data_IF_584573390852
#
_entry.id   IF_584573390852
#
_cell.length_a   1.000
_cell.length_b   1.000
_cell.length_c   1.000
_cell.angle_alpha   90.00
_cell.angle_beta   90.00
_cell.angle_gamma   90.00
#
_symmetry.space_group_name_H-M   'P 1'
#
loop_
_entity.id
_entity.type
_entity.pdbx_description
1 polymer ?
#
# COMPACT_ATOMS: atom_id res chain seq x y z
N UNK A 1 -9.39 -6.33 -3.53
CA UNK A 1 -8.10 -6.30 -4.29
C UNK A 1 -7.21 -4.97 -3.75
N UNK A 2 -7.32 -3.72 -4.23
CA UNK A 2 -7.24 -2.31 -3.55
C UNK A 2 -6.97 -2.48 -2.23
N UNK A 3 -8.27 -2.62 -0.96
CA UNK A 3 -7.46 -2.59 0.20
C UNK A 3 -6.84 -3.93 0.76
N UNK A 4 -6.52 -4.65 0.00
CA UNK A 4 -5.16 -5.72 0.16
C UNK A 4 -4.04 -5.05 -0.59
N UNK A 5 -3.66 -4.24 -1.82
CA UNK A 5 -2.89 -3.60 -2.17
C UNK A 5 -2.08 -2.28 -1.04
N UNK A 6 -3.30 -1.61 -0.64
CA UNK A 6 -2.98 -1.06 0.39
C UNK A 6 -2.32 -1.33 1.80
N UNK A 7 -2.48 -2.57 2.11
CA UNK A 7 -1.91 -3.24 3.47
C UNK A 7 -0.54 -3.89 2.92
N UNK A 8 -0.52 -4.53 1.45
CA UNK A 8 0.55 -4.58 0.90
C UNK A 8 1.62 -3.66 0.69
N UNK A 9 1.75 -2.55 0.25
CA UNK A 9 2.69 -1.46 -0.04
C UNK A 9 2.68 -1.04 0.75
N UNK A 10 1.83 -0.23 1.58
CA UNK A 10 1.68 0.40 2.90
C UNK A 10 2.95 -0.14 4.17
N UNK A 11 2.54 -1.55 4.13
CA UNK A 11 3.51 -2.33 4.89
C UNK A 11 4.60 -2.60 4.64
N UNK A 12 4.97 -2.84 3.32
CA UNK A 12 6.43 -3.25 2.95
C UNK A 12 7.17 -2.09 3.19
N UNK A 13 6.73 -1.18 2.68
CA UNK A 13 7.25 0.15 1.97
C UNK A 13 7.34 1.46 2.57
N UNK A 14 6.66 1.29 4.14
CA UNK A 14 6.59 2.25 4.90
C UNK A 14 8.24 1.82 6.16
N UNK A 15 9.24 2.60 5.75
CA UNK A 15 10.16 2.42 6.26
C UNK A 15 11.54 3.00 6.47
N UNK A 16 12.04 3.52 7.73
CA UNK A 16 13.28 4.48 7.65
C UNK A 16 12.86 6.22 7.05
N UNK A 17 11.84 6.33 7.62
CA UNK A 17 10.87 7.82 7.06
C UNK A 17 11.00 7.96 5.29
N UNK A 18 10.64 6.70 4.77
CA UNK A 18 10.23 6.99 3.31
C UNK A 18 9.42 5.82 3.37
N UNK A 19 8.58 5.90 2.26
CA UNK A 19 6.78 4.89 2.11
C UNK A 19 6.26 5.67 0.63
N UNK A 20 5.97 4.85 0.18
CA UNK A 20 4.91 4.75 -0.77
C UNK A 20 3.24 4.87 -0.25
N UNK A 21 2.49 5.69 -0.60
CA UNK A 21 1.16 5.88 0.49
C UNK A 21 0.65 5.28 -0.86
N UNK A 22 -0.24 3.71 -0.87
CA UNK A 22 -0.90 3.72 -1.34
C UNK A 22 -2.65 3.92 -1.15
N UNK A 23 -3.50 4.46 -2.26
CA UNK A 23 -5.04 4.85 -1.82
C UNK A 23 -6.00 4.20 -2.78
N UNK A 24 -6.29 3.24 -2.35
CA UNK A 24 -7.68 2.67 -2.81
C UNK A 24 -8.89 3.58 -3.24
N UNK A 25 -9.52 3.69 -4.27
CA UNK A 25 -10.51 4.48 -4.88
C UNK A 25 -10.57 5.73 -4.37
N UNK A 26 -9.79 6.62 -4.97
CA UNK A 26 -9.20 7.80 -5.05
C UNK A 26 -10.42 8.57 -5.56
N UNK A 27 -10.80 9.82 -5.49
CA UNK A 27 -11.78 10.42 -6.44
C UNK A 27 -10.88 11.32 -7.36
N UNK A 28 -11.24 11.03 -8.79
CA UNK A 28 -10.65 12.24 -9.67
C UNK A 28 -10.98 13.86 -9.18
N UNK A 29 -9.34 14.30 -9.02
CA UNK A 29 -9.24 15.78 -8.66
C UNK A 29 -9.19 16.69 -10.15
N UNK A 30 -9.45 17.83 -10.30
CA UNK A 30 -8.93 18.67 -11.22
C UNK A 30 -7.82 18.55 -11.67
N UNK A 31 -6.86 18.37 -11.01
CA UNK A 31 -5.31 19.13 -10.31
C UNK A 31 -4.59 18.07 -9.78
N UNK A 32 -3.12 17.34 -10.35
CA UNK A 32 -2.51 16.39 -9.52
C UNK A 32 -1.24 16.84 -9.03
N UNK A 33 -0.74 16.59 -8.23
CA UNK A 33 1.01 16.98 -8.13
C UNK A 33 1.42 15.51 -8.76
N UNK A 34 3.05 15.85 -9.14
CA UNK A 34 3.75 15.10 -9.81
C UNK A 34 4.37 13.97 -8.75
N UNK A 35 3.79 13.93 -7.81
CA UNK A 35 4.12 12.92 -6.87
C UNK A 35 2.76 11.41 -6.72
N UNK A 36 2.11 11.06 -7.88
CA UNK A 36 1.39 10.35 -8.15
C UNK A 36 1.44 9.49 -9.55
N UNK A 37 1.03 8.15 -9.41
CA UNK A 37 1.13 7.29 -9.97
C UNK A 37 -0.25 6.66 -9.81
N UNK A 38 -1.02 6.35 -11.08
CA UNK A 38 -2.26 5.38 -11.35
C UNK A 38 -2.29 3.76 -11.32
N UNK A 39 -2.71 3.09 -10.83
CA UNK A 39 -2.94 2.01 -11.54
C UNK A 39 -4.49 1.79 -11.51
N UNK A 40 -4.60 1.01 -12.88
CA UNK A 40 -6.25 0.97 -13.31
C UNK A 40 -5.61 -0.30 -13.64
N UNK A 41 -6.72 -1.19 -12.58
CA UNK A 41 -6.99 -2.94 -12.98
C UNK A 41 -8.48 -2.59 -13.45
N UNK A 42 -8.45 -3.88 -14.28
CA UNK A 42 -9.64 -4.07 -15.27
C UNK A 42 -9.79 -5.71 -15.55
N UNK A 43 -10.64 -6.28 -15.55
CA UNK A 43 -11.29 -7.24 -16.22
C UNK A 43 -11.55 -7.03 -17.81
N UNK A 44 -11.54 -7.88 -19.19
CA UNK A 44 -10.83 -7.31 -20.49
C UNK A 44 -12.94 -7.22 -20.51
N UNK A 45 -13.88 -7.82 -19.91
CA UNK A 45 -15.56 -7.50 -19.84
C UNK A 45 -15.82 -6.04 -19.07
N UNK A 46 -14.94 -5.67 -19.28
CA UNK A 46 -15.32 -4.42 -17.55
C UNK A 46 -15.46 -2.99 -18.70
N UNK A 47 -16.47 -2.45 -18.69
CA UNK A 47 -16.61 -1.15 -18.96
C UNK A 47 -15.31 -0.22 -19.09
N UNK A 48 -15.00 0.57 -19.52
CA UNK A 48 -13.73 1.47 -19.45
C UNK A 48 -14.11 2.64 -18.75
N UNK A 49 -13.30 3.24 -17.91
CA UNK A 49 -13.41 4.16 -17.04
C UNK A 49 -12.78 5.53 -17.46
N UNK A 50 -14.18 6.77 -17.75
CA UNK A 50 -13.81 7.98 -18.28
C UNK A 50 -12.46 8.55 -17.44
N UNK A 51 -13.04 8.49 -15.99
CA UNK A 51 -12.44 8.92 -15.27
C UNK A 51 -10.71 8.57 -15.29
N UNK A 52 -10.34 7.40 -15.94
CA UNK A 52 -9.08 7.17 -16.32
C UNK A 52 -8.53 7.69 -17.83
N UNK A 53 -9.26 8.19 -19.10
CA UNK A 53 -9.15 8.99 -20.09
C UNK A 53 -8.70 10.43 -19.49
N UNK A 54 -9.73 10.55 -18.55
CA UNK A 54 -9.46 12.11 -17.96
C UNK A 54 -7.73 12.46 -17.47
N UNK A 55 -7.86 11.51 -16.68
CA UNK A 55 -6.48 11.09 -15.66
C UNK A 55 -4.59 11.47 -16.82
N UNK A 56 -5.26 10.66 -18.32
CA UNK A 56 -4.54 10.82 -18.81
C UNK A 56 -4.23 11.58 -19.89
N UNK A 57 -5.32 12.14 -20.47
CA UNK A 57 -5.83 13.30 -20.73
C UNK A 57 -5.01 14.88 -20.03
N UNK A 58 -5.23 14.73 -18.50
CA UNK A 58 -4.05 15.64 -17.80
C UNK A 58 -2.71 15.21 -17.95
N UNK A 59 -2.24 14.43 -18.26
CA UNK A 59 -0.63 13.92 -19.23
C UNK A 59 -0.55 13.28 -17.50
N UNK A 60 -1.28 12.90 -16.53
CA UNK A 60 -0.94 11.55 -15.40
C UNK A 60 -0.10 10.54 -15.44
N UNK A 61 0.86 9.98 -14.81
CA UNK A 61 1.16 8.88 -15.54
C UNK A 61 0.07 7.20 -14.68
N UNK A 62 -0.65 7.00 -15.76
CA UNK A 62 -1.24 6.00 -15.57
C UNK A 62 -0.72 4.29 -15.98
N UNK A 63 -1.09 3.75 -15.08
CA UNK A 63 -0.45 1.88 -15.62
C UNK A 63 -1.74 1.30 -15.73
N UNK A 64 -2.30 1.03 -16.92
CA UNK A 64 -3.29 0.17 -17.25
C UNK A 64 -3.11 -1.58 -16.76
N UNK A 65 -3.62 -1.67 -16.62
CA UNK A 65 -3.78 -3.59 -16.23
C UNK A 65 -5.41 -4.49 -16.65
N UNK A 66 -4.92 -4.98 -17.93
CA UNK A 66 -6.29 -5.70 -18.01
C UNK A 66 -5.74 -7.21 -18.40
N UNK A 67 -6.55 -7.73 -17.33
CA UNK A 67 -6.11 -9.25 -17.52
C UNK A 67 -8.22 -10.19 -17.77
N UNK A 68 -8.03 -11.03 -18.39
CA UNK A 68 -8.82 -11.71 -18.91
C UNK A 68 -9.96 -12.48 -18.27
N UNK A 69 -9.69 -12.76 -17.19
CA UNK A 69 -10.83 -13.26 -16.21
C UNK A 69 -10.80 -12.79 -14.98
N UNK A 70 -11.37 -13.80 -14.00
CA UNK A 70 -11.26 -13.62 -12.07
C UNK A 70 -10.47 -14.73 -12.16
N UNK A 71 -10.00 -15.45 -12.67
CA UNK A 71 -9.78 -16.90 -12.16
C UNK A 71 -7.98 -16.46 -12.52
N UNK A 72 -7.82 -15.32 -13.56
CA UNK A 72 -6.31 -14.83 -13.31
C UNK A 72 -6.41 -13.52 -12.11
N UNK A 73 -6.93 -13.60 -11.35
CA UNK A 73 -6.52 -12.19 -10.32
C UNK A 73 -5.50 -12.79 -9.39
N UNK A 74 -5.22 -14.29 -9.64
CA UNK A 74 -3.96 -15.09 -8.88
C UNK A 74 -2.77 -14.49 -9.34
N UNK A 75 -2.70 -14.06 -10.57
CA UNK A 75 -1.63 -13.23 -11.20
C UNK A 75 -1.22 -12.11 -10.98
N UNK A 76 -2.20 -11.43 -10.41
CA UNK A 76 -2.23 -9.90 -9.88
C UNK A 76 -1.26 -9.66 -8.44
N UNK A 77 -1.69 -10.60 -7.77
CA UNK A 77 -1.68 -11.19 -6.63
C UNK A 77 0.00 -11.15 -6.36
N UNK A 78 0.45 -12.25 -7.39
CA UNK A 78 1.99 -11.96 -7.72
C UNK A 78 3.01 -11.02 -8.39
N UNK A 79 2.14 -10.13 -9.28
CA UNK A 79 2.72 -9.51 -9.97
C UNK A 79 2.92 -8.09 -8.64
N UNK A 80 1.95 -7.87 -7.89
CA UNK A 80 2.05 -7.07 -7.20
C UNK A 80 3.16 -7.14 -5.99
N UNK A 81 3.18 -8.02 -5.49
CA UNK A 81 3.87 -9.22 -4.50
C UNK A 81 5.33 -8.30 -5.34
N UNK A 82 6.06 -8.99 -6.11
CA UNK A 82 6.84 -8.76 -6.94
C UNK A 82 7.23 -6.93 -7.25
N UNK A 83 6.15 -6.45 -7.38
CA UNK A 83 6.36 -4.88 -7.85
C UNK A 83 6.87 -4.33 -6.38
N UNK A 84 6.63 -5.00 -5.67
CA UNK A 84 6.38 -4.45 -4.08
C UNK A 84 7.75 -4.54 -3.93
N UNK A 85 8.76 -5.83 -3.84
CA UNK A 85 9.92 -6.06 -3.18
C UNK A 85 10.70 -5.47 -4.25
N UNK A 86 10.96 -4.97 -5.78
CA UNK A 86 11.45 -4.53 -6.94
C UNK A 86 11.58 -3.16 -6.18
N UNK A 87 9.94 -2.58 -6.17
CA UNK A 87 10.33 -0.69 -5.23
C UNK A 87 10.90 -0.89 -3.89
N UNK A 88 11.04 -1.58 -3.13
CA UNK A 88 11.56 -1.29 -2.08
C UNK A 88 13.09 -2.05 -1.84
N UNK A 89 13.79 -2.36 -2.83
CA UNK A 89 14.90 -2.68 -3.44
C UNK A 89 15.26 -1.34 -4.12
N UNK A 90 15.09 -0.54 -4.95
CA UNK A 90 15.19 0.47 -5.29
C UNK A 90 15.12 1.78 -4.41
N UNK A 91 14.33 1.81 -3.88
CA UNK A 91 14.38 2.46 -2.38
C UNK A 91 15.30 2.25 -1.38
N UNK A 92 15.92 1.23 -1.28
CA UNK A 92 16.98 0.93 -0.26
C UNK A 92 16.21 0.07 0.90
N UNK A 93 15.53 -0.14 0.98
CA UNK A 93 14.47 -0.31 1.97
C UNK A 93 14.42 -2.04 1.74
N UNK A 94 14.64 -2.77 3.11
CA UNK A 94 13.84 -4.34 3.47
C UNK A 94 12.22 -4.68 3.28
N UNK A 95 11.26 -4.98 2.07
CA UNK A 95 10.32 -4.65 2.12
C UNK A 95 9.56 -6.02 3.39
N UNK A 96 10.29 -6.64 3.66
CA UNK A 96 10.17 -7.91 4.29
C UNK A 96 10.50 -7.97 6.11
N UNK A 97 10.75 -6.64 6.59
CA UNK A 97 10.96 -6.49 8.01
C UNK A 97 9.92 -5.84 8.59
N UNK A 98 9.77 -6.22 9.75
CA UNK A 98 8.70 -5.32 10.35
C UNK A 98 9.39 -5.01 11.34
N UNK A 99 10.56 -4.10 11.84
CA UNK A 99 10.75 -3.22 12.80
C UNK A 99 10.13 -2.40 13.70
N UNK A 100 8.53 -2.11 13.26
CA UNK A 100 7.86 -1.12 13.70
C UNK A 100 6.83 -2.10 14.66
N UNK A 101 6.64 -2.71 14.36
CA UNK A 101 5.71 -3.97 15.04
C UNK A 101 6.31 -4.39 16.17
N UNK A 102 7.43 -4.89 16.02
CA UNK A 102 8.78 -5.22 17.50
C UNK A 102 8.38 -3.90 18.52
N UNK A 103 8.81 -2.92 17.65
CA UNK A 103 9.00 -1.42 17.93
C UNK A 103 7.43 -1.21 19.18
N UNK A 104 6.10 -1.40 18.87
CA UNK A 104 4.98 -1.38 19.25
C UNK A 104 4.65 -1.86 20.30
N UNK A 105 5.21 -3.35 20.23
CA UNK A 105 5.22 -4.80 20.93
C UNK A 105 5.56 -4.35 22.09
N UNK A 106 6.95 -3.74 22.19
CA UNK A 106 7.52 -3.43 22.85
C UNK A 106 7.44 -2.50 23.80
N UNK A 107 6.72 -1.32 23.14
CA UNK A 107 6.29 -0.58 24.44
C UNK A 107 4.81 -0.84 24.60
N UNK A 108 4.03 -1.40 24.29
CA UNK A 108 3.12 -1.73 25.15
C UNK A 108 2.66 -2.65 26.29
N UNK A 109 4.39 -3.35 26.20
CA UNK A 109 4.70 -4.31 27.21
C UNK A 109 5.45 -3.48 28.39
N UNK A 110 6.25 -2.04 28.23
CA UNK A 110 6.48 -1.20 28.95
C UNK A 110 5.14 -0.70 29.63
N UNK A 111 4.16 -0.41 28.59
CA UNK A 111 3.19 0.05 29.63
C UNK A 111 2.29 -0.52 30.74
N UNK A 112 2.72 -1.76 29.97
CA UNK A 112 1.89 -2.77 31.18
C UNK A 112 2.38 -3.47 32.01
N UNK A 113 3.81 -3.21 32.01
CA UNK A 113 4.70 -3.66 33.57
C UNK A 113 4.55 -2.69 34.02
N UNK A 114 4.72 -1.15 33.83
CA UNK A 114 4.31 -0.34 34.47
C UNK A 114 2.91 0.08 35.41
N UNK A 115 2.22 -0.36 34.45
CA UNK A 115 0.56 -0.95 35.12
C UNK A 115 0.77 -1.22 36.43
N UNK A 116 1.05 -2.84 36.46
CA UNK A 116 1.15 -3.94 37.24
C UNK A 116 2.09 -3.57 38.35
N UNK A 117 3.37 -2.83 38.36
CA UNK A 117 4.04 -2.19 39.02
C UNK A 117 3.51 -1.09 40.28
N UNK A 118 2.77 -0.33 39.38
CA UNK A 118 1.67 0.62 40.46
C UNK A 118 0.45 -0.06 40.88
N UNK A 119 -0.05 -0.58 40.56
CA UNK A 119 -0.93 -1.16 41.07
C UNK A 119 -0.60 -2.34 42.30
N UNK A 120 0.89 -2.83 42.50
CA UNK A 120 0.79 -3.72 43.55
C UNK A 120 1.54 -2.72 44.22
N UNK A 121 2.27 -1.28 44.19
CA UNK A 121 2.54 -0.44 45.29
C UNK A 121 0.61 0.37 46.02
N UNK A 122 -0.27 0.49 45.09
CA UNK A 122 -1.35 1.02 45.77
C UNK A 122 -2.33 0.13 46.49
N UNK A 123 -1.47 -1.16 47.32
CA UNK A 123 -1.95 -2.00 48.33
C UNK A 123 -1.15 -1.64 49.29
#
# INVERSE_FOLDING_TARGET
MGAWLEQLIAESTGKQGVSIIPVDREFIQSEYSDDRVFAYLRTKDSLESYAVEDLENQGQPVIRITFDDRMNLGQEFFRWEFATAVAGAIMQINPFNQPDVESAKNRSQRIDQRLRRNRKFAR
#
